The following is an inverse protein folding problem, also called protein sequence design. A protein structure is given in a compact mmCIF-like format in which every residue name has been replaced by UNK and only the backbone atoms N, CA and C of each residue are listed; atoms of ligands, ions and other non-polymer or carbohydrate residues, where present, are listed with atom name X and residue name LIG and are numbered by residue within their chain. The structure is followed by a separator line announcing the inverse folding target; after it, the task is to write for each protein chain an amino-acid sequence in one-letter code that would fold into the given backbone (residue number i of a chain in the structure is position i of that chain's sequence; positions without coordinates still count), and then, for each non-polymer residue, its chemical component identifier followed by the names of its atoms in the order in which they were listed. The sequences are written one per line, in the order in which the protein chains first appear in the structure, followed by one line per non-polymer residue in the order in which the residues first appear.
data_IF_593921288079
#
_entry.id   IF_593921288079
#
_cell.length_a   1.000
_cell.length_b   1.000
_cell.length_c   1.000
_cell.angle_alpha   90.00
_cell.angle_beta   90.00
_cell.angle_gamma   90.00
#
_symmetry.space_group_name_H-M   'P 1'
#
loop_
_entity.id
_entity.type
_entity.pdbx_description
1 polymer ?
#
# COMPACT_ATOMS: atom_id res chain seq x y z
N UNK A 1 -19.21 -7.81 10.97
CA UNK A 1 -18.09 -8.63 10.67
C UNK A 1 -17.38 -7.91 9.47
N UNK A 2 -18.16 -8.27 8.44
CA UNK A 2 -17.53 -7.67 6.98
C UNK A 2 -17.28 -5.88 7.34
N UNK A 3 -18.44 -5.36 8.01
CA UNK A 3 -18.22 -3.94 8.10
C UNK A 3 -17.17 -3.29 8.83
N UNK A 4 -16.92 -4.23 10.14
CA UNK A 4 -15.40 -3.43 10.85
C UNK A 4 -14.02 -4.20 10.07
N UNK A 5 -14.28 -4.68 9.23
CA UNK A 5 -13.36 -5.05 8.69
C UNK A 5 -12.79 -4.37 7.44
N UNK A 6 -13.83 -3.57 6.44
CA UNK A 6 -13.97 -2.39 5.91
C UNK A 6 -13.68 -1.32 6.49
N UNK A 7 -13.35 -0.98 7.93
CA UNK A 7 -13.19 0.31 8.48
C UNK A 7 -11.76 0.26 8.67
N UNK A 8 -10.84 -1.09 9.48
CA UNK A 8 -9.87 -1.50 9.43
C UNK A 8 -9.18 -1.41 8.41
N UNK A 9 -9.42 -1.78 7.00
CA UNK A 9 -8.96 -1.17 5.73
C UNK A 9 -9.09 0.12 5.28
N UNK A 10 -10.39 0.92 5.26
CA UNK A 10 -10.16 1.90 4.90
C UNK A 10 -9.36 3.09 5.91
N UNK A 11 -9.01 2.37 7.16
CA UNK A 11 -8.06 3.48 7.93
C UNK A 11 -6.61 3.14 7.66
N UNK A 12 -6.44 2.81 6.58
CA UNK A 12 -5.19 2.50 5.93
C UNK A 12 -4.74 3.59 4.36
N UNK A 13 -3.20 3.73 4.34
CA UNK A 13 -3.23 4.53 3.56
C UNK A 13 -3.73 3.85 1.89
N UNK A 14 -4.81 4.24 1.30
CA UNK A 14 -4.69 3.41 -0.10
C UNK A 14 -4.04 3.35 -1.19
N UNK A 15 -3.06 4.04 -1.52
CA UNK A 15 -1.97 3.44 -2.21
C UNK A 15 -1.45 2.30 -1.73
N UNK A 16 -0.97 2.39 -0.58
CA UNK A 16 -0.39 1.55 -0.05
C UNK A 16 -1.34 -0.03 0.23
N UNK A 17 -2.47 0.01 0.37
CA UNK A 17 -3.25 -1.22 0.54
C UNK A 17 -3.11 -1.58 -0.73
N UNK A 18 -3.32 -0.66 -1.84
CA UNK A 18 -3.58 -1.50 -3.30
C UNK A 18 -2.65 -1.85 -4.22
N UNK A 19 -1.41 -1.18 -3.53
CA UNK A 19 -0.12 -1.46 -3.96
C UNK A 19 -0.19 -2.79 -3.28
N UNK A 20 -0.01 -3.24 -1.88
CA UNK A 20 -0.07 -4.42 -1.41
C UNK A 20 -0.18 -5.71 -1.77
N UNK A 21 -2.10 -5.47 -2.30
CA UNK A 21 -2.90 -6.11 -2.78
C UNK A 21 -2.59 -6.38 -4.45
N UNK A 22 -1.75 -6.08 -4.85
CA UNK A 22 -0.97 -5.85 -6.22
C UNK A 22 0.18 -7.16 -6.35
N UNK A 23 0.91 -6.68 -5.82
CA UNK A 23 2.20 -7.50 -5.25
C UNK A 23 2.15 -8.54 -5.03
N UNK A 24 0.65 -8.99 -3.51
CA UNK A 24 0.30 -9.94 -3.17
C UNK A 24 -0.14 -11.15 -4.78
N UNK A 25 -0.78 -10.55 -5.60
CA UNK A 25 -1.29 -11.62 -6.38
C UNK A 25 -0.07 -11.39 -7.57
N UNK A 26 0.69 -10.75 -8.00
CA UNK A 26 1.75 -11.37 -8.45
C UNK A 26 3.02 -12.47 -8.21
N UNK A 27 2.63 -12.19 -6.63
CA UNK A 27 3.88 -12.81 -5.97
C UNK A 27 2.97 -14.57 -5.81
N UNK A 28 1.98 -14.44 -6.00
CA UNK A 28 0.79 -15.77 -5.87
C UNK A 28 0.95 -16.60 -7.13
N UNK A 29 0.58 -15.92 -8.40
CA UNK A 29 0.60 -15.98 -10.04
C UNK A 29 2.23 -16.40 -10.42
N UNK A 30 3.41 -15.71 -9.38
CA UNK A 30 4.45 -16.45 -10.13
C UNK A 30 5.65 -17.16 -9.12
N UNK A 31 4.73 -18.26 -8.09
CA UNK A 31 5.28 -18.55 -7.44
C UNK A 31 6.64 -20.26 -7.70
N UNK A 32 6.06 -20.29 -8.97
CA UNK A 32 6.74 -21.44 -9.05
C UNK A 32 8.25 -20.85 -10.43
N UNK A 33 7.69 -19.68 -11.05
CA UNK A 33 8.46 -19.15 -11.87
C UNK A 33 9.61 -18.22 -11.62
N UNK A 34 9.37 -16.95 -10.61
CA UNK A 34 9.77 -16.56 -10.35
C UNK A 34 9.29 -15.47 -11.00
N UNK A 35 9.46 -13.83 -9.85
CA UNK A 35 9.21 -12.46 -11.20
C UNK A 35 10.22 -12.42 -11.99
N UNK A 36 9.61 -12.00 -13.15
CA UNK A 36 10.01 -11.01 -14.46
C UNK A 36 11.04 -9.92 -14.16
N UNK A 37 11.53 -9.87 -14.98
CA UNK A 37 11.68 -8.36 -14.80
C UNK A 37 10.92 -7.40 -14.65
N UNK A 38 9.56 -7.20 -15.71
CA UNK A 38 8.45 -6.36 -15.53
C UNK A 38 8.04 -6.47 -14.69
N UNK A 39 7.51 -7.31 -14.08
CA UNK A 39 6.63 -7.58 -12.53
C UNK A 39 7.43 -7.24 -11.04
N UNK A 40 9.13 -7.49 -11.49
CA UNK A 40 10.28 -6.30 -10.50
C UNK A 40 10.01 -4.71 -10.47
N UNK A 41 9.55 -5.14 -11.49
CA UNK A 41 9.72 -2.81 -11.98
C UNK A 41 8.39 -2.69 -11.73
N UNK A 42 7.28 -2.97 -11.84
CA UNK A 42 5.94 -3.42 -11.27
C UNK A 42 5.54 -2.86 -9.94
N UNK A 43 6.59 -3.63 -9.34
CA UNK A 43 6.34 -4.15 -7.78
C UNK A 43 7.10 -2.50 -7.15
N UNK A 44 8.50 -2.30 -7.70
CA UNK A 44 8.92 -1.04 -7.60
C UNK A 44 8.81 0.72 -7.62
N UNK A 45 7.53 -0.04 -8.94
CA UNK A 45 6.77 1.54 -9.18
C UNK A 45 5.36 1.42 -7.81
N UNK A 46 5.13 0.41 -7.94
CA UNK A 46 4.59 0.56 -6.78
C UNK A 46 4.22 0.68 -5.18
N UNK A 47 5.32 0.65 -4.95
CA UNK A 47 6.53 0.81 -4.07
C UNK A 47 6.44 2.32 -3.99
N UNK A 48 7.83 2.92 -4.63
CA UNK A 48 7.85 4.33 -5.41
C UNK A 48 6.73 5.56 -4.69
N UNK A 49 5.59 4.84 -5.45
CA UNK A 49 4.33 5.73 -5.78
C UNK A 49 3.31 5.80 -4.16
N UNK A 50 3.49 4.52 -3.45
CA UNK A 50 3.38 4.82 -1.88
C UNK A 50 3.84 5.80 -1.31
N UNK A 51 5.74 5.45 -1.38
CA UNK A 51 6.10 6.18 -0.62
C UNK A 51 6.33 7.46 -1.03
N UNK A 52 6.20 8.52 -2.10
CA UNK A 52 6.07 9.51 -2.79
C UNK A 52 4.77 10.42 -2.26
N UNK A 53 3.60 9.49 -2.43
CA UNK A 53 2.10 10.12 -1.49
C UNK A 53 1.97 11.13 -0.78
N UNK A 54 1.47 12.20 -0.86
CA UNK A 54 0.88 12.93 0.56
C UNK A 54 0.69 12.17 1.57
N UNK A 55 -0.14 11.10 1.56
CA UNK A 55 -0.51 10.09 2.65
C UNK A 55 0.56 9.42 3.58
N UNK A 56 1.59 9.19 2.49
CA UNK A 56 3.55 8.81 3.36
C UNK A 56 4.31 10.23 4.13
N UNK A 57 3.69 11.39 3.81
CA UNK A 57 3.89 12.58 4.57
C UNK A 57 3.09 12.89 5.27
N UNK A 58 2.02 13.02 5.52
CA UNK A 58 0.57 12.88 6.57
C UNK A 58 1.16 11.22 7.82
N UNK A 59 1.24 10.39 6.87
CA UNK A 59 1.68 9.27 8.27
C UNK A 59 2.78 9.61 8.98
N UNK A 60 4.16 10.07 8.61
CA UNK A 60 5.18 10.66 9.19
C UNK A 60 4.70 11.80 10.27
N UNK A 61 3.64 12.88 9.72
CA UNK A 61 3.41 13.96 10.45
C UNK A 61 2.28 13.87 11.94
N UNK A 62 1.38 12.77 11.27
CA UNK A 62 0.18 12.17 12.53
C UNK A 62 0.99 11.58 13.38
N UNK A 63 2.46 10.53 12.90
CA UNK A 63 3.35 9.43 14.10
C UNK A 63 3.71 11.03 15.12
N UNK A 64 4.60 12.04 14.35
CA UNK A 64 5.16 13.04 14.68
C UNK A 64 3.96 13.66 15.80
N UNK A 65 3.08 13.63 16.18
CA UNK A 65 2.47 14.47 16.59
C UNK A 65 1.00 13.81 17.47
N UNK A 66 1.45 12.00 17.42
CA UNK A 66 0.31 11.55 18.04
C UNK A 66 -1.01 11.18 18.08
N UNK A 67 -1.03 11.68 16.86
CA UNK A 67 -2.65 11.39 16.27
C UNK A 67 -2.79 10.15 15.47
N UNK A 68 -3.96 10.11 14.80
CA UNK A 68 -4.52 9.26 14.02
C UNK A 68 -4.00 9.64 12.58
N UNK A 69 -3.54 9.27 11.82
CA UNK A 69 -3.36 9.86 10.08
C UNK A 69 -4.83 9.89 9.66
N UNK A 70 -4.78 10.73 8.98
CA UNK A 70 -5.99 11.03 7.77
C UNK A 70 -5.61 10.99 6.38
N UNK A 71 -5.49 9.75 5.98
CA UNK A 71 -5.21 9.01 4.28
C UNK A 71 -6.61 9.84 3.36
N UNK A 72 -5.60 10.19 2.42
CA UNK A 72 -6.95 10.64 1.05
C UNK A 72 -6.48 9.60 -0.28
N UNK A 73 -5.23 9.22 -0.21
CA UNK A 73 -5.15 8.20 -1.55
C UNK A 73 -4.26 9.05 -2.66
N UNK A 74 -3.35 10.06 -2.21
CA UNK A 74 -2.51 10.68 -3.13
C UNK A 74 -1.67 11.46 -2.36
#
# INVERSE_FOLDING_TARGET
MALALADEIAANAPLAVQGMKRILQLLEGTHERGLSEREREEIAGLRRRAFESADMREARQARAERRPPRFRGE
#
